data_IF_587346723264
#
_entry.id   IF_587346723264
#
_cell.length_a   1.000
_cell.length_b   1.000
_cell.length_c   1.000
_cell.angle_alpha   90.00
_cell.angle_beta   90.00
_cell.angle_gamma   90.00
#
_symmetry.space_group_name_H-M   'P 1'
#
loop_
_entity.id
_entity.type
_entity.pdbx_description
1 polymer ?
#
# COMPACT_ATOMS: atom_id res chain seq x y z
N UNK A 1 42.44 37.55 52.79
CA UNK A 1 41.67 36.89 53.08
C UNK A 1 40.19 36.84 52.32
N UNK A 2 40.21 36.48 51.02
CA UNK A 2 39.31 37.49 50.12
C UNK A 2 39.26 36.28 48.85
N UNK A 3 37.78 36.62 48.33
CA UNK A 3 37.57 35.78 46.97
C UNK A 3 36.58 34.69 46.99
N UNK A 4 36.94 33.77 48.26
CA UNK A 4 36.89 32.13 48.33
C UNK A 4 35.43 31.97 48.52
N UNK A 5 34.85 32.64 48.95
CA UNK A 5 33.26 32.35 49.96
C UNK A 5 32.36 32.76 48.54
N UNK A 6 32.27 33.27 47.60
CA UNK A 6 31.24 33.99 46.88
C UNK A 6 31.03 33.35 45.88
N UNK A 7 31.59 32.01 45.34
CA UNK A 7 31.78 31.28 44.31
C UNK A 7 30.84 30.07 44.04
N UNK A 8 30.33 29.48 45.27
CA UNK A 8 29.56 28.68 45.34
C UNK A 8 27.83 28.66 45.02
N UNK A 9 27.50 29.91 44.86
CA UNK A 9 25.56 30.29 44.86
C UNK A 9 25.26 30.05 43.15
N UNK A 10 26.69 30.47 42.56
CA UNK A 10 25.93 30.83 41.11
C UNK A 10 25.92 29.54 40.05
N UNK A 11 26.26 28.17 40.39
CA UNK A 11 26.34 26.94 39.64
C UNK A 11 25.17 26.11 39.34
N UNK A 12 24.50 26.21 40.48
CA UNK A 12 23.10 25.58 40.82
C UNK A 12 21.95 25.50 39.50
N UNK A 13 21.82 26.76 38.86
CA UNK A 13 20.69 27.26 37.56
C UNK A 13 21.05 26.58 36.74
N UNK A 14 22.65 26.38 36.43
CA UNK A 14 22.53 26.26 34.93
C UNK A 14 22.43 24.84 34.51
N UNK A 15 21.96 23.82 35.63
CA UNK A 15 22.01 22.59 34.99
C UNK A 15 20.45 21.67 34.48
N UNK A 16 19.39 22.66 34.57
CA UNK A 16 18.16 21.94 34.78
C UNK A 16 17.80 22.59 33.12
N UNK A 17 18.58 23.35 31.81
CA UNK A 17 18.24 23.65 31.13
C UNK A 17 18.69 22.55 29.32
N UNK A 18 19.76 21.92 30.31
CA UNK A 18 20.62 21.18 29.12
C UNK A 18 19.87 19.82 28.96
N UNK A 19 18.75 19.79 28.13
CA UNK A 19 18.56 18.28 27.36
C UNK A 19 17.09 17.19 28.09
N UNK A 20 15.60 18.41 28.00
CA UNK A 20 15.31 17.76 27.68
C UNK A 20 15.12 17.74 26.04
N UNK A 21 15.72 16.41 25.47
CA UNK A 21 15.71 16.04 24.08
C UNK A 21 14.35 16.36 24.12
N UNK A 22 14.06 17.12 23.23
CA UNK A 22 12.38 16.61 22.26
C UNK A 22 12.75 15.47 22.20
N UNK A 23 11.99 14.81 22.39
CA UNK A 23 11.42 13.67 21.58
C UNK A 23 10.61 13.77 20.64
N UNK A 24 11.24 14.31 19.04
CA UNK A 24 10.16 14.01 18.01
C UNK A 24 9.34 13.25 18.15
N UNK A 25 7.94 13.80 17.75
CA UNK A 25 6.62 13.21 18.16
C UNK A 25 7.00 12.10 17.40
N UNK A 26 6.11 11.24 17.20
CA UNK A 26 6.07 9.79 16.41
C UNK A 26 5.63 10.20 15.30
N UNK A 27 6.23 9.62 14.26
CA UNK A 27 5.84 10.35 13.08
C UNK A 27 4.55 8.93 12.35
N UNK A 28 3.58 9.54 12.54
CA UNK A 28 2.26 9.40 12.16
C UNK A 28 1.55 8.68 10.96
N UNK A 29 1.86 7.21 10.40
CA UNK A 29 1.77 6.57 9.19
C UNK A 29 0.24 6.25 9.25
N UNK A 30 -0.94 6.45 7.84
CA UNK A 30 -1.82 6.23 7.80
C UNK A 30 -1.59 5.10 6.48
N UNK A 31 -2.80 3.42 6.86
CA UNK A 31 -2.98 2.72 5.79
C UNK A 31 -4.32 2.62 5.03
N UNK A 32 -4.71 3.29 3.86
CA UNK A 32 -5.99 3.29 3.35
C UNK A 32 -5.94 1.62 2.74
N UNK A 33 -7.18 0.89 2.74
CA UNK A 33 -7.20 -0.42 2.50
C UNK A 33 -8.17 -0.56 1.88
N UNK A 34 -8.47 -1.11 0.43
CA UNK A 34 -9.51 -1.46 -0.01
C UNK A 34 -10.01 -3.21 0.14
N UNK A 35 -9.66 -3.55 0.76
CA UNK A 35 -10.14 -5.44 1.40
C UNK A 35 -10.25 -5.25 2.99
N UNK A 36 -10.27 -6.29 3.71
CA UNK A 36 -9.92 -6.41 4.56
C UNK A 36 -8.72 -7.19 4.95
N UNK A 37 -7.98 -6.95 6.25
CA UNK A 37 -6.62 -7.75 6.16
C UNK A 37 -6.77 -9.02 6.01
N UNK A 38 -8.15 -9.78 6.79
CA UNK A 38 -8.26 -10.91 6.37
C UNK A 38 -8.36 -11.39 5.04
N UNK A 39 -8.18 -10.95 3.39
CA UNK A 39 -8.56 -11.15 2.62
C UNK A 39 -7.35 -12.61 2.03
N UNK A 40 -6.00 -12.98 2.94
CA UNK A 40 -5.40 -13.55 2.71
C UNK A 40 -4.34 -13.34 1.64
N UNK A 41 -4.42 -12.34 1.12
CA UNK A 41 -4.21 -11.79 -0.42
C UNK A 41 -3.12 -10.28 -0.53
N UNK A 42 -3.82 -9.50 -1.15
CA UNK A 42 -3.03 -7.97 -1.05
C UNK A 42 -3.70 -7.29 0.21
N UNK A 43 -4.91 -6.98 0.87
CA UNK A 43 -4.91 -6.38 2.07
C UNK A 43 -3.68 -7.36 2.51
N UNK A 44 -4.09 -8.37 2.92
CA UNK A 44 -3.45 -8.80 4.09
C UNK A 44 -1.94 -8.82 3.99
N UNK A 45 -0.80 -8.51 2.70
CA UNK A 45 0.89 -8.09 2.27
C UNK A 45 0.65 -6.86 2.73
N UNK A 46 -0.14 -6.08 2.25
CA UNK A 46 -0.05 -4.38 2.91
C UNK A 46 0.05 -4.08 4.08
N UNK A 47 -0.64 -5.03 5.07
CA UNK A 47 -0.95 -5.09 6.44
C UNK A 47 0.40 -5.24 6.99
N UNK A 48 0.97 -6.76 6.19
CA UNK A 48 2.37 -7.42 6.63
C UNK A 48 3.18 -5.95 6.40
N UNK A 49 3.15 -5.40 5.85
CA UNK A 49 4.12 -4.28 5.14
C UNK A 49 4.63 -3.12 6.26
N UNK A 50 2.83 -2.76 6.61
CA UNK A 50 2.60 -1.74 8.12
C UNK A 50 3.14 -2.48 9.04
N UNK A 51 3.09 -3.74 9.41
CA UNK A 51 3.50 -4.29 11.02
C UNK A 51 5.00 -4.04 10.61
N UNK A 52 5.78 -4.81 9.31
CA UNK A 52 6.98 -4.29 9.23
C UNK A 52 8.21 -3.08 9.36
N UNK A 53 7.04 -2.22 9.10
CA UNK A 53 7.53 -0.82 9.42
C UNK A 53 7.18 -0.55 11.25
N UNK A 54 6.48 -0.99 11.75
CA UNK A 54 6.29 -0.81 12.53
C UNK A 54 7.20 -1.71 13.78
N UNK A 55 7.98 -2.58 13.77
CA UNK A 55 9.03 -3.92 13.95
C UNK A 55 9.73 -2.90 13.33
N UNK A 56 10.43 -2.30 12.48
CA UNK A 56 11.96 -1.95 11.58
C UNK A 56 12.09 -0.50 12.83
N UNK A 57 11.06 0.63 12.92
CA UNK A 57 11.33 1.85 13.27
C UNK A 57 10.91 1.78 15.07
N UNK A 58 9.81 1.04 15.53
CA UNK A 58 9.35 1.01 16.89
C UNK A 58 8.79 1.97 17.03
N UNK A 59 8.94 2.97 18.41
CA UNK A 59 8.50 3.79 19.46
C UNK A 59 8.51 5.42 17.82
N UNK A 60 9.42 5.38 16.54
CA UNK A 60 9.77 6.54 15.92
C UNK A 60 8.53 6.53 14.75
N UNK A 61 7.43 5.67 15.11
CA UNK A 61 6.44 5.48 14.09
C UNK A 61 5.38 5.49 15.03
N UNK A 62 4.17 5.48 14.80
CA UNK A 62 2.64 5.17 14.82
C UNK A 62 1.97 4.88 13.71
N UNK A 63 1.13 3.96 13.70
CA UNK A 63 0.55 3.42 12.56
C UNK A 63 -0.74 3.26 12.32
N UNK A 64 -1.57 3.31 11.60
CA UNK A 64 -2.94 3.84 11.59
C UNK A 64 -3.54 3.42 10.21
N UNK A 65 -4.39 2.26 10.40
CA UNK A 65 -5.36 2.14 9.18
C UNK A 65 -6.56 2.10 9.03
N UNK A 66 -7.30 1.88 8.03
CA UNK A 66 -8.72 1.58 7.82
C UNK A 66 -9.30 0.87 6.59
N UNK A 67 -9.91 -0.48 6.85
CA UNK A 67 -9.73 -1.36 5.82
C UNK A 67 -11.22 -1.29 5.22
N UNK A 68 -11.65 -2.00 3.89
CA UNK A 68 -12.96 -2.16 3.42
C UNK A 68 -13.45 -0.59 2.87
N UNK A 69 -12.35 0.35 2.45
CA UNK A 69 -12.67 1.99 1.73
C UNK A 69 -12.77 1.70 0.42
N UNK A 70 -14.43 1.85 -0.23
CA UNK A 70 -14.76 1.56 -1.62
C UNK A 70 -13.86 2.93 -2.07
N UNK A 71 -14.11 2.39 -3.53
CA UNK A 71 -13.23 3.75 -4.58
C UNK A 71 -14.26 5.07 -4.13
N UNK A 72 -13.41 6.33 -5.06
CA UNK A 72 -14.66 7.75 -5.40
C UNK A 72 -14.58 8.33 -4.33
N UNK A 73 -15.83 8.69 -3.89
CA UNK A 73 -16.22 9.79 -2.94
C UNK A 73 -15.68 9.19 -1.54
N UNK A 74 -16.35 8.03 -1.41
CA UNK A 74 -15.42 7.11 0.38
C UNK A 74 -14.22 7.03 0.46
N UNK A 75 -13.42 6.93 -0.48
CA UNK A 75 -11.37 7.17 -0.64
C UNK A 75 -11.39 8.67 -0.16
N UNK A 76 -12.07 9.63 -0.77
CA UNK A 76 -11.34 10.87 -0.37
C UNK A 76 -11.54 11.49 1.06
N UNK A 77 -13.31 10.91 1.36
CA UNK A 77 -13.48 10.94 2.62
C UNK A 77 -12.72 10.30 3.56
N UNK A 78 -12.56 8.81 3.73
CA UNK A 78 -11.45 8.61 4.22
C UNK A 78 -9.69 8.39 4.36
N UNK A 79 -10.02 9.12 3.69
CA UNK A 79 -7.78 10.17 3.49
C UNK A 79 -8.49 11.09 4.09
N UNK A 80 -9.52 11.85 3.99
CA UNK A 80 -9.39 13.54 4.55
C UNK A 80 -9.17 13.05 6.09
N UNK A 81 -10.04 11.87 6.68
CA UNK A 81 -10.11 11.72 7.90
C UNK A 81 -8.55 11.41 8.52
N UNK A 82 -8.47 10.61 8.18
CA UNK A 82 -6.67 10.29 8.25
C UNK A 82 -6.02 11.29 8.38
N UNK A 83 -5.77 12.24 7.38
CA UNK A 83 -5.47 13.49 7.56
C UNK A 83 -5.56 14.59 8.94
N UNK A 84 -7.18 14.53 8.78
CA UNK A 84 -7.68 14.73 10.10
C UNK A 84 -7.52 14.55 11.38
N UNK A 85 -6.79 13.26 11.34
CA UNK A 85 -6.24 12.50 12.68
C UNK A 85 -5.10 12.94 12.91
N UNK A 86 -4.16 13.71 12.26
CA UNK A 86 -3.08 13.90 12.62
C UNK A 86 -1.82 12.95 11.89
N UNK A 87 -2.43 12.38 10.73
CA UNK A 87 -1.24 11.49 9.78
C UNK A 87 -0.51 12.11 8.75
N UNK A 88 1.12 12.06 9.44
CA UNK A 88 1.68 13.06 8.48
C UNK A 88 2.35 11.91 6.98
N UNK A 89 2.07 11.16 7.00
CA UNK A 89 2.10 9.73 5.84
C UNK A 89 0.62 9.34 5.44
N UNK A 90 0.46 9.12 4.44
CA UNK A 90 -0.66 8.55 4.19
C UNK A 90 -0.48 7.55 2.46
N UNK A 91 -0.21 6.04 2.77
CA UNK A 91 -0.33 4.86 1.82
C UNK A 91 -1.68 4.77 1.02
N UNK A 92 -2.06 5.28 0.09
CA UNK A 92 -2.94 4.48 0.01
C UNK A 92 -2.99 3.74 -1.37
N UNK A 93 -3.50 2.35 -0.80
CA UNK A 93 -3.38 0.91 -1.04
C UNK A 93 -4.23 0.11 -2.32
N UNK A 94 -4.74 1.03 -3.31
CA UNK A 94 -5.61 0.55 -4.43
C UNK A 94 -5.65 1.62 -5.70
N UNK A 95 -5.47 1.04 -6.93
CA UNK A 95 -5.60 2.11 -8.31
C UNK A 95 -6.27 2.81 -8.22
N UNK A 96 -7.74 2.67 -7.69
CA UNK A 96 -8.90 3.97 -8.02
C UNK A 96 -9.07 4.69 -6.99
N UNK A 97 -7.65 4.43 -5.70
CA UNK A 97 -7.26 5.69 -4.68
C UNK A 97 -6.85 6.94 -5.76
N UNK A 98 -6.35 7.03 -6.55
CA UNK A 98 -5.59 7.93 -7.49
C UNK A 98 -5.76 9.11 -7.37
N UNK A 99 -7.37 9.27 -8.20
CA UNK A 99 -8.01 10.65 -7.69
C UNK A 99 -8.41 11.35 -6.56
N UNK A 100 -9.03 10.25 -5.82
CA UNK A 100 -9.07 11.09 -4.03
C UNK A 100 -7.69 11.14 -3.59
N UNK A 101 -7.09 10.70 -4.05
CA UNK A 101 -5.41 10.89 -2.82
C UNK A 101 -4.91 11.92 -3.50
N UNK A 102 -5.25 12.53 -5.00
CA UNK A 102 -4.63 13.67 -5.87
C UNK A 102 -5.83 14.98 -4.87
N UNK A 103 -6.63 14.77 -5.08
CA UNK A 103 -7.50 15.91 -4.45
C UNK A 103 -7.14 16.11 -3.13
N UNK A 104 -7.09 15.10 -2.08
CA UNK A 104 -7.03 15.15 -0.90
C UNK A 104 -5.14 15.61 -0.70
N UNK A 105 -4.28 15.38 -1.42
CA UNK A 105 -3.38 15.92 -1.55
C UNK A 105 -2.71 17.58 -1.93
N UNK A 106 -3.61 17.95 -2.65
CA UNK A 106 -3.88 19.44 -2.99
C UNK A 106 -3.94 19.92 -1.94
N UNK A 107 -5.06 19.91 -0.81
CA UNK A 107 -5.63 20.35 0.10
C UNK A 107 -4.55 20.32 1.18
N UNK A 108 -3.69 19.41 1.65
CA UNK A 108 -2.93 19.42 2.44
C UNK A 108 -1.37 18.89 2.18
N UNK A 109 -0.84 20.38 1.78
CA UNK A 109 0.52 20.20 1.09
C UNK A 109 1.52 19.73 2.17
N UNK A 110 1.31 20.04 3.45
CA UNK A 110 2.14 19.63 4.42
C UNK A 110 2.15 17.65 4.76
N UNK A 111 0.82 17.08 4.52
CA UNK A 111 0.85 15.84 4.46
C UNK A 111 1.71 15.00 3.05
N UNK A 112 2.38 13.78 3.49
CA UNK A 112 3.23 13.32 2.38
C UNK A 112 2.29 11.75 2.01
N UNK A 113 1.72 11.61 0.37
CA UNK A 113 1.29 10.23 0.17
C UNK A 113 1.77 9.31 -0.63
N UNK A 114 1.42 8.24 -0.82
CA UNK A 114 2.09 7.54 -1.82
C UNK A 114 0.69 6.10 -2.13
N UNK A 115 0.68 6.75 -3.30
CA UNK A 115 -0.40 5.90 -4.04
C UNK A 115 0.09 4.89 -4.84
N UNK A 116 -0.78 3.18 -4.74
CA UNK A 116 -0.05 2.24 -5.30
C UNK A 116 -1.01 1.84 -6.41
N UNK A 117 0.17 1.54 -7.27
CA UNK A 117 -0.26 1.26 -8.62
C UNK A 117 -0.64 2.47 -9.64
N UNK A 118 -0.78 3.63 -9.13
CA UNK A 118 -1.07 4.75 -10.40
C UNK A 118 -0.29 5.71 -11.10
N UNK A 119 0.15 6.38 -11.68
CA UNK A 119 0.58 7.40 -12.27
C UNK A 119 0.62 8.76 -11.77
N UNK A 120 -0.33 9.50 -11.61
CA UNK A 120 -0.66 10.62 -10.97
C UNK A 120 0.42 10.92 -9.54
N UNK A 121 1.47 11.77 -10.20
CA UNK A 121 2.17 12.24 -9.16
C UNK A 121 2.19 13.88 -8.59
N UNK A 122 2.26 14.63 -7.20
CA UNK A 122 2.77 16.12 -6.84
C UNK A 122 3.69 16.21 -6.02
N UNK A 123 3.93 17.23 -5.90
CA UNK A 123 5.38 17.76 -4.82
C UNK A 123 5.35 17.09 -3.43
N UNK A 124 3.60 16.88 -2.86
CA UNK A 124 3.34 15.74 -1.67
C UNK A 124 2.84 14.53 -1.87
N UNK A 125 2.70 13.79 -3.06
CA UNK A 125 2.34 12.60 -3.46
C UNK A 125 3.19 11.83 -4.31
N UNK A 126 4.13 10.80 -3.95
CA UNK A 126 4.49 9.52 -4.61
C UNK A 126 3.78 8.55 -5.27
N UNK A 127 4.27 7.99 -6.23
CA UNK A 127 3.68 6.45 -6.10
C UNK A 127 4.84 5.28 -6.41
N UNK A 128 4.02 4.13 -6.25
CA UNK A 128 5.07 3.16 -5.77
C UNK A 128 3.72 1.98 -6.38
N UNK A 129 5.18 0.88 -7.00
CA UNK A 129 4.10 -0.49 -7.29
C UNK A 129 5.38 -1.76 -7.32
N UNK A 130 4.77 -2.68 -7.60
CA UNK A 130 5.72 -3.76 -7.98
C UNK A 130 5.43 -4.22 -9.54
N UNK A 131 6.89 -5.13 -10.00
CA UNK A 131 6.20 -5.65 -10.96
C UNK A 131 5.96 -6.72 -11.34
N UNK A 132 4.40 -6.67 -10.97
CA UNK A 132 3.70 -8.10 -10.84
C UNK A 132 3.84 -8.92 -11.62
N UNK A 133 3.97 -8.68 -12.61
CA UNK A 133 4.05 -9.36 -14.21
C UNK A 133 5.33 -10.05 -14.56
N UNK A 134 6.23 -10.10 -13.48
CA UNK A 134 7.33 -11.03 -13.01
C UNK A 134 7.46 -12.00 -13.15
N UNK A 135 6.32 -12.09 -11.70
CA UNK A 135 5.69 -13.33 -11.08
C UNK A 135 4.83 -13.75 -11.88
N UNK A 136 4.01 -13.56 -12.72
CA UNK A 136 2.86 -13.98 -13.58
C UNK A 136 3.75 -14.70 -14.48
N UNK A 137 5.01 -14.22 -15.08
CA UNK A 137 5.53 -14.98 -16.40
C UNK A 137 6.05 -16.19 -15.67
N UNK A 138 6.55 -16.47 -14.17
CA UNK A 138 6.54 -17.79 -13.94
C UNK A 138 5.49 -18.54 -13.53
N UNK A 139 4.29 -18.11 -13.29
CA UNK A 139 3.50 -18.57 -13.40
C UNK A 139 2.60 -19.21 -14.64
N UNK A 140 2.89 -18.92 -15.51
CA UNK A 140 2.52 -18.70 -16.97
C UNK A 140 3.31 -20.29 -17.89
N UNK A 141 4.61 -19.78 -17.32
CA UNK A 141 5.71 -20.76 -17.33
C UNK A 141 4.76 -22.32 -16.97
N UNK A 142 5.03 -22.28 -15.85
CA UNK A 142 4.19 -23.19 -15.26
C UNK A 142 3.17 -23.92 -15.74
N UNK A 143 2.06 -23.08 -15.59
CA UNK A 143 0.74 -23.60 -16.41
C UNK A 143 0.99 -24.19 -17.30
N UNK A 144 1.35 -23.71 -18.51
CA UNK A 144 1.72 -23.93 -19.57
C UNK A 144 2.32 -25.45 -20.05
N UNK A 145 3.21 -26.13 -18.91
CA UNK A 145 3.45 -27.02 -18.74
C UNK A 145 2.67 -27.83 -17.94
N UNK A 146 2.07 -27.69 -17.24
CA UNK A 146 1.10 -28.14 -16.35
C UNK A 146 -0.47 -28.70 -17.02
N UNK A 147 -0.76 -28.07 -17.41
CA UNK A 147 -2.27 -27.98 -18.24
C UNK A 147 -2.42 -29.03 -19.03
N UNK A 148 -3.07 -30.01 -18.82
CA UNK A 148 -3.82 -31.08 -19.86
C UNK A 148 -4.83 -30.85 -20.98
N UNK A 149 -5.53 -29.86 -20.50
CA UNK A 149 -6.60 -29.82 -21.61
C UNK A 149 -5.85 -28.13 -22.60
N UNK A 150 -4.85 -27.80 -22.16
CA UNK A 150 -4.14 -26.58 -23.08
C UNK A 150 -5.55 -25.23 -22.66
N UNK A 151 -5.83 -25.33 -21.88
CA UNK A 151 -6.96 -24.27 -21.61
C UNK A 151 -6.67 -24.03 -20.09
N UNK A 152 -6.35 -22.82 -19.69
CA UNK A 152 -5.81 -22.05 -18.38
C UNK A 152 -7.04 -20.81 -18.25
N UNK A 153 -7.90 -20.80 -17.24
CA UNK A 153 -8.45 -20.22 -16.48
C UNK A 153 -7.74 -19.00 -15.90
N UNK A 154 -8.39 -17.84 -16.29
CA UNK A 154 -8.10 -15.84 -15.64
C UNK A 154 -8.95 -15.65 -14.90
N UNK A 155 -9.10 -15.50 -13.58
CA UNK A 155 -10.09 -14.41 -13.10
C UNK A 155 -9.45 -12.92 -13.01
N UNK A 156 -9.65 -11.97 -13.76
CA UNK A 156 -9.65 -10.58 -13.98
C UNK A 156 -10.52 -9.22 -13.14
N UNK A 157 -9.77 -8.79 -12.35
CA UNK A 157 -10.46 -7.88 -11.34
C UNK A 157 -11.03 -6.92 -12.35
N UNK A 158 -10.28 -5.83 -12.64
CA UNK A 158 -10.77 -4.57 -13.72
C UNK A 158 -9.58 -4.18 -14.97
N UNK A 159 -10.14 -4.06 -16.23
CA UNK A 159 -8.87 -3.80 -17.08
C UNK A 159 -8.18 -2.65 -17.19
N UNK A 160 -7.32 -2.50 -16.19
CA UNK A 160 -6.45 -1.60 -16.41
C UNK A 160 -5.44 -2.24 -16.70
N UNK A 161 -4.10 -1.41 -17.05
CA UNK A 161 -2.93 -1.49 -17.58
C UNK A 161 -1.91 -2.43 -16.32
N UNK A 162 -2.31 -2.76 -15.14
CA UNK A 162 -1.80 -3.33 -14.20
C UNK A 162 -2.10 -5.20 -14.29
N UNK A 163 -3.63 -4.91 -14.47
CA UNK A 163 -3.91 -6.21 -14.81
C UNK A 163 -4.21 -6.92 -16.26
N UNK A 164 -3.85 -5.77 -16.95
CA UNK A 164 -3.23 -6.95 -18.90
C UNK A 164 -2.40 -7.02 -19.02
N UNK A 165 -1.19 -6.43 -17.80
CA UNK A 165 0.44 -6.79 -18.23
C UNK A 165 0.37 -7.76 -17.01
N UNK A 166 -0.32 -8.46 -16.13
CA UNK A 166 -0.49 -9.51 -15.78
C UNK A 166 -0.63 -11.08 -16.38
N UNK A 167 -2.18 -11.04 -17.44
CA UNK A 167 -2.32 -11.40 -18.32
C UNK A 167 -1.69 -12.04 -19.45
N UNK A 168 -1.43 -10.97 -20.14
CA UNK A 168 -0.30 -10.73 -20.98
C UNK A 168 0.86 -11.62 -20.59
N UNK A 169 1.55 -11.34 -19.54
CA UNK A 169 2.92 -11.99 -19.28
C UNK A 169 2.77 -13.87 -18.63
N UNK A 170 1.69 -13.98 -18.20
CA UNK A 170 1.32 -15.36 -18.25
C UNK A 170 0.82 -16.15 -19.41
N UNK A 171 0.12 -15.56 -20.46
CA UNK A 171 -0.18 -16.02 -21.51
C UNK A 171 1.10 -16.15 -22.56
N UNK A 172 1.75 -14.85 -22.84
CA UNK A 172 3.04 -15.53 -23.68
C UNK A 172 3.82 -16.48 -23.30
N UNK A 173 4.45 -16.48 -21.81
CA UNK A 173 5.22 -17.61 -21.11
C UNK A 173 4.85 -18.45 -21.29
N UNK A 174 3.10 -19.28 -20.82
CA UNK A 174 2.19 -20.21 -20.91
C UNK A 174 2.76 -20.93 -22.80
N UNK A 175 2.61 -20.02 -23.67
CA UNK A 175 2.53 -20.01 -24.87
C UNK A 175 4.12 -20.95 -25.66
N UNK A 176 5.20 -19.89 -24.83
CA UNK A 176 6.24 -20.37 -25.13
C UNK A 176 6.79 -22.13 -24.75
N UNK A 177 5.70 -22.23 -23.85
CA UNK A 177 6.07 -24.15 -23.40
C UNK A 177 4.96 -24.95 -24.09
N UNK A 178 4.12 -23.95 -24.53
CA UNK A 178 2.80 -25.01 -24.90
C UNK A 178 2.33 -24.31 -25.93
N UNK A 179 2.87 -24.15 -27.20
CA UNK A 179 1.96 -23.61 -28.62
C UNK A 179 0.49 -24.09 -28.79
N UNK A 180 -0.47 -24.71 -28.14
CA UNK A 180 -1.63 -24.89 -28.07
C UNK A 180 -2.34 -24.28 -27.05
N UNK A 181 -2.28 -23.52 -26.11
CA UNK A 181 -2.32 -23.30 -24.96
C UNK A 181 -3.34 -21.85 -25.19
N UNK A 182 -4.93 -21.78 -24.37
CA UNK A 182 -5.34 -20.85 -24.49
C UNK A 182 -5.89 -20.54 -23.35
N UNK A 183 -6.15 -18.97 -23.08
CA UNK A 183 -6.66 -18.19 -21.84
C UNK A 183 -7.94 -17.85 -21.78
N UNK A 184 -9.01 -18.55 -21.28
CA UNK A 184 -10.40 -17.95 -20.44
C UNK A 184 -10.30 -16.86 -19.48
N UNK A 185 -10.66 -16.03 -20.10
CA UNK A 185 -10.80 -15.19 -18.96
C UNK A 185 -11.75 -14.33 -18.61
N UNK A 186 -12.62 -14.30 -17.24
CA UNK A 186 -13.63 -13.89 -16.51
C UNK A 186 -13.14 -12.85 -15.54
N UNK A 187 -14.24 -11.28 -15.94
CA UNK A 187 -14.00 -10.60 -15.53
C UNK A 187 -15.28 -10.36 -14.65
N UNK A 188 -14.39 -10.23 -12.83
CA UNK A 188 -15.08 -10.31 -11.86
C UNK A 188 -15.86 -8.47 -11.59
N UNK A 189 -14.92 -8.02 -12.03
CA UNK A 189 -14.95 -6.55 -11.91
C UNK A 189 -15.12 -5.92 -10.58
N UNK A 190 -14.42 -6.27 -9.73
CA UNK A 190 -14.24 -5.73 -8.07
C UNK A 190 -12.57 -7.07 -8.24
N UNK A 191 -12.16 -6.21 -7.04
CA UNK A 191 -10.50 -6.45 -6.04
C UNK A 191 -11.11 -6.82 -5.20
N UNK A 192 -12.10 -7.22 -4.83
CA UNK A 192 -12.63 -8.30 -3.71
C UNK A 192 -13.64 -8.76 -3.54
N UNK A 193 -14.65 -9.73 -4.13
CA UNK A 193 -15.51 -10.38 -3.79
C UNK A 193 -15.76 -12.02 -3.58
N UNK A 194 -15.40 -12.46 -2.66
CA UNK A 194 -15.19 -14.14 -2.63
C UNK A 194 -16.12 -14.89 -2.92
N UNK A 195 -17.20 -14.22 -2.62
CA UNK A 195 -18.48 -15.20 -4.03
C UNK A 195 -18.44 -14.83 -5.06
N UNK A 196 -18.34 -13.87 -5.88
CA UNK A 196 -18.12 -13.47 -7.03
C UNK A 196 -16.76 -14.31 -7.65
N UNK A 197 -15.89 -14.47 -7.31
CA UNK A 197 -14.55 -15.32 -7.31
C UNK A 197 -15.06 -16.25 -7.63
N UNK A 198 -15.14 -16.69 -6.65
CA UNK A 198 -15.74 -18.37 -6.45
C UNK A 198 -16.45 -19.06 -7.60
N UNK A 199 -17.84 -18.35 -7.62
CA UNK A 199 -18.45 -18.23 -8.93
C UNK A 199 -17.40 -17.97 -10.57
N UNK A 200 -16.81 -16.94 -10.30
CA UNK A 200 -16.00 -17.38 -11.66
C UNK A 200 -14.93 -18.33 -11.60
N UNK A 201 -14.33 -19.00 -10.57
CA UNK A 201 -13.44 -20.00 -10.26
C UNK A 201 -14.65 -21.83 -11.42
N UNK A 202 -15.77 -21.48 -10.74
CA UNK A 202 -16.39 -22.40 -11.22
C UNK A 202 -17.00 -22.81 -12.67
N UNK A 203 -17.40 -21.32 -13.16
CA UNK A 203 -17.02 -20.82 -14.89
C UNK A 203 -15.79 -21.57 -15.49
N UNK A 204 -15.01 -21.24 -15.45
CA UNK A 204 -13.74 -21.56 -16.07
C UNK A 204 -13.31 -23.11 -16.29
#
# INVERSE_FOLDING_TARGET
MNLLKTLAAGTALAVGLAGAALAQDPTKVGFIYVGPVGDGGWTYEHNQGRLAVEEHFGDKVETIFQENVPEGADAERAITQMVLSGADLIFTTSFGYMDPTVAVAEKFPDVKFEHATGYKTADNLGVYSARFYEGRAVQGTIAGHLTESNIIGYIASFPIPEVIRGINSAYIHAKKVNPDVQFKIVWAYTWFDPAKEADAAKAL
#
